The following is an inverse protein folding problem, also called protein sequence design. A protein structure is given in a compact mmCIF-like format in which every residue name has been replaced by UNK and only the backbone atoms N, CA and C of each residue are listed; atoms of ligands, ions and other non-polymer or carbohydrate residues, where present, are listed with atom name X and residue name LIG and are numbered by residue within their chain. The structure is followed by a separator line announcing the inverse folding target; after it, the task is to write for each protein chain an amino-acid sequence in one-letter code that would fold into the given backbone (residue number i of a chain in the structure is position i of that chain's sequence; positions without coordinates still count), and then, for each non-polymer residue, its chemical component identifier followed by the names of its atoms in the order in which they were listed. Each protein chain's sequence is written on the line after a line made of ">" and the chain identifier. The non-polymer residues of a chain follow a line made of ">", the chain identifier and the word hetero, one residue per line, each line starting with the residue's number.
data_IF_200283391902
#
_entry.id   IF_200283391902
#
_cell.length_a   1.000
_cell.length_b   1.000
_cell.length_c   1.000
_cell.angle_alpha   90.00
_cell.angle_beta   90.00
_cell.angle_gamma   90.00
#
_symmetry.space_group_name_H-M   'P 1'
#
loop_
_entity.id
_entity.type
_entity.pdbx_description
1 polymer ?
#
# COMPACT_ATOMS: atom_id res chain seq x y z
N UNK A 1 -1.81 14.40 18.56
CA UNK A 1 -0.41 13.67 18.21
C UNK A 1 -0.79 12.22 18.56
N UNK A 2 -0.55 11.89 17.25
CA UNK A 2 -0.26 10.37 17.38
C UNK A 2 0.80 9.88 17.89
N UNK A 3 0.97 8.52 19.23
CA UNK A 3 2.11 7.71 19.39
C UNK A 3 2.03 6.71 18.97
N UNK A 4 3.47 6.57 18.65
CA UNK A 4 3.87 5.61 17.33
C UNK A 4 5.11 4.69 18.43
N UNK A 5 4.82 3.29 18.68
CA UNK A 5 5.71 2.47 19.93
C UNK A 5 6.21 1.67 18.78
N UNK A 6 7.67 1.13 19.42
CA UNK A 6 7.71 0.38 18.44
C UNK A 6 8.37 -0.86 19.80
N UNK A 7 7.91 -2.20 19.02
CA UNK A 7 8.31 -3.46 19.68
C UNK A 7 8.97 -4.59 19.67
N UNK A 8 9.88 -4.79 19.82
CA UNK A 8 11.09 -5.91 19.41
C UNK A 8 9.66 -7.06 20.08
N UNK A 9 9.50 -8.42 19.34
CA UNK A 9 9.11 -9.86 19.73
C UNK A 9 10.48 -11.17 19.81
N UNK A 10 10.30 -11.79 20.54
CA UNK A 10 11.38 -12.78 20.96
C UNK A 10 11.79 -13.69 19.37
N UNK A 11 9.85 -14.16 18.88
CA UNK A 11 9.91 -15.16 17.70
C UNK A 11 8.93 -14.46 16.41
N UNK A 12 9.29 -15.01 15.81
CA UNK A 12 8.50 -14.07 14.48
C UNK A 12 7.19 -14.85 14.53
N UNK A 13 7.12 -15.70 14.61
CA UNK A 13 5.71 -16.34 15.46
C UNK A 13 4.84 -15.35 16.04
N UNK A 14 5.03 -14.95 17.10
CA UNK A 14 5.10 -13.54 17.89
C UNK A 14 4.61 -12.59 17.03
N UNK A 15 5.07 -12.25 16.40
CA UNK A 15 5.15 -10.93 15.39
C UNK A 15 4.05 -10.97 14.18
N UNK A 16 3.80 -12.87 13.85
CA UNK A 16 2.78 -12.75 12.86
C UNK A 16 1.81 -12.38 13.59
N UNK A 17 1.35 -13.11 14.81
CA UNK A 17 0.28 -13.36 15.71
C UNK A 17 -0.16 -12.24 15.78
N UNK A 18 0.62 -10.92 16.52
CA UNK A 18 0.62 -9.50 16.88
C UNK A 18 0.08 -9.14 15.45
N UNK A 19 0.36 -9.16 13.95
CA UNK A 19 -0.18 -8.89 12.86
C UNK A 19 -1.77 -8.82 12.39
N UNK A 20 -1.17 -10.17 12.34
CA UNK A 20 -3.03 -10.98 12.85
C UNK A 20 -3.98 -10.34 13.17
N UNK A 21 -3.45 -9.76 14.21
CA UNK A 21 -5.06 -8.81 15.15
C UNK A 21 -5.24 -7.59 14.83
N UNK A 22 -4.29 -7.10 13.59
CA UNK A 22 -4.64 -6.02 13.18
C UNK A 22 -4.69 -4.40 14.21
N UNK A 23 -5.66 -4.03 14.50
CA UNK A 23 -6.16 -3.32 15.69
C UNK A 23 -5.83 -4.03 16.98
N UNK A 24 -5.55 -3.25 18.02
CA UNK A 24 -5.88 -3.33 19.51
C UNK A 24 -6.29 -2.96 19.86
N UNK A 25 -6.62 -2.91 21.22
CA UNK A 25 -7.73 -1.87 22.51
C UNK A 25 -6.24 -1.66 22.95
N UNK A 26 -5.73 -0.79 23.56
CA UNK A 26 -4.76 -0.35 24.32
C UNK A 26 -4.94 0.73 25.20
N UNK A 27 -5.20 0.23 26.34
CA UNK A 27 -5.28 1.28 27.82
C UNK A 27 -6.90 2.20 27.16
N UNK A 28 -7.97 1.41 26.71
CA UNK A 28 -8.98 1.51 26.31
C UNK A 28 -8.97 2.89 24.91
N UNK A 29 -7.54 2.53 23.70
CA UNK A 29 -7.62 3.51 22.78
C UNK A 29 -7.42 2.49 21.63
N UNK A 30 -7.83 2.64 20.62
CA UNK A 30 -7.84 1.69 19.48
C UNK A 30 -6.10 1.93 18.50
N UNK A 31 -5.17 1.35 18.28
CA UNK A 31 -3.94 1.17 18.26
C UNK A 31 -4.15 0.15 17.45
N UNK A 32 -3.16 0.54 15.89
CA UNK A 32 -3.24 0.40 14.73
C UNK A 32 -1.42 -0.73 14.25
N UNK A 33 -1.13 -1.93 14.30
CA UNK A 33 -0.35 -2.76 14.32
C UNK A 33 0.54 -2.64 12.97
N UNK A 34 1.29 -2.36 12.76
CA UNK A 34 2.01 -1.87 11.34
C UNK A 34 3.52 -3.32 11.82
N UNK A 35 3.82 -3.82 10.37
CA UNK A 35 5.10 -4.36 10.46
C UNK A 35 6.11 -3.45 9.83
N UNK A 36 7.04 -3.04 10.74
CA UNK A 36 8.07 -1.69 10.19
C UNK A 36 8.64 -2.59 9.00
N UNK A 37 9.02 -3.22 9.01
CA UNK A 37 9.90 -4.21 7.79
C UNK A 37 9.45 -4.24 6.55
N UNK A 38 7.54 -4.26 6.47
CA UNK A 38 6.81 -4.90 5.25
C UNK A 38 6.45 -3.21 4.94
N UNK A 39 7.38 -2.72 4.03
CA UNK A 39 7.08 -1.51 3.54
C UNK A 39 5.92 -1.54 2.23
N UNK A 40 4.34 -2.20 2.28
CA UNK A 40 3.50 -1.95 1.71
C UNK A 40 2.96 -0.71 1.16
N UNK A 41 3.37 -0.20 -0.04
CA UNK A 41 2.75 1.50 -0.10
C UNK A 41 2.39 1.00 -1.73
N UNK A 42 0.96 1.84 -1.18
CA UNK A 42 -0.03 2.02 -2.13
C UNK A 42 -0.13 3.67 -2.47
N UNK A 43 0.01 4.31 -3.58
CA UNK A 43 0.31 5.14 -4.35
C UNK A 43 -1.05 5.26 -5.42
N UNK A 44 -1.26 6.81 -5.38
CA UNK A 44 -2.19 7.11 -6.91
C UNK A 44 -1.12 8.10 -7.48
N UNK A 45 -1.19 7.30 -8.99
CA UNK A 45 -0.44 8.62 -10.46
C UNK A 45 -1.49 8.99 -10.96
N UNK A 46 -1.26 10.37 -10.75
CA UNK A 46 -2.45 11.38 -11.30
C UNK A 46 -2.01 11.52 -13.26
N UNK A 47 -2.56 11.89 -14.07
CA UNK A 47 -2.65 12.51 -15.12
C UNK A 47 -2.05 11.07 -16.26
N UNK A 48 -2.24 10.26 -15.91
CA UNK A 48 -1.36 9.36 -17.04
C UNK A 48 -2.09 9.43 -17.95
N UNK A 49 -1.60 9.34 -19.24
CA UNK A 49 -2.46 9.52 -20.23
C UNK A 49 -3.14 7.88 -20.34
N UNK A 50 -4.28 7.91 -21.58
CA UNK A 50 -5.59 6.74 -20.97
C UNK A 50 -4.58 5.50 -21.90
N UNK A 51 -3.85 6.23 -22.92
CA UNK A 51 -3.31 5.04 -24.34
C UNK A 51 -1.55 4.40 -23.58
N UNK A 52 -1.49 4.87 -22.42
CA UNK A 52 -0.03 4.47 -21.26
C UNK A 52 -0.75 2.98 -20.85
N UNK A 53 0.28 2.30 -21.52
CA UNK A 53 0.10 0.69 -20.68
C UNK A 53 0.61 0.78 -19.35
N UNK A 54 0.28 -0.24 -18.57
CA UNK A 54 0.50 0.18 -17.26
C UNK A 54 1.58 -0.84 -16.58
N UNK A 55 2.32 -1.16 -17.57
CA UNK A 55 3.89 -1.66 -17.99
C UNK A 55 4.85 -0.86 -17.98
N UNK A 56 4.06 -0.05 -18.82
CA UNK A 56 5.20 1.52 -18.54
C UNK A 56 5.93 2.26 -16.70
N UNK A 57 4.38 2.09 -16.03
CA UNK A 57 4.28 2.44 -14.67
C UNK A 57 5.10 1.35 -13.78
N UNK A 58 4.62 0.11 -14.24
CA UNK A 58 5.83 -1.09 -13.73
C UNK A 58 7.31 -1.06 -13.69
N UNK A 59 7.54 -0.49 -14.87
CA UNK A 59 9.17 -0.14 -15.11
C UNK A 59 9.62 0.98 -14.66
N UNK A 60 8.98 2.44 -14.56
CA UNK A 60 9.08 3.15 -14.06
C UNK A 60 9.27 3.16 -12.50
N UNK A 61 8.39 2.29 -11.91
CA UNK A 61 8.54 1.94 -9.98
C UNK A 61 9.34 1.04 -9.50
N UNK A 62 9.90 0.05 -10.55
CA UNK A 62 10.68 -1.26 -10.15
C UNK A 62 11.93 -0.30 -9.58
N UNK A 63 12.69 0.68 -9.72
CA UNK A 63 13.72 0.99 -8.82
C UNK A 63 13.32 1.19 -7.42
N UNK A 64 11.78 1.49 -7.43
CA UNK A 64 11.53 1.68 -5.69
C UNK A 64 11.47 0.11 -4.95
N UNK A 65 11.17 -0.61 -5.61
CA UNK A 65 10.83 -2.27 -5.29
C UNK A 65 10.07 -3.35 -6.38
N UNK A 66 9.23 -4.14 -5.73
CA UNK A 66 8.30 -4.98 -6.42
C UNK A 66 7.39 -4.77 -6.52
N UNK A 67 7.03 -4.41 -7.61
CA UNK A 67 5.39 -3.80 -8.18
C UNK A 67 4.26 -5.20 -8.18
N UNK A 68 3.21 -4.77 -7.09
CA UNK A 68 2.55 -5.94 -6.70
C UNK A 68 1.04 -6.01 -7.71
N UNK A 69 1.01 -4.61 -8.27
CA UNK A 69 -0.02 -3.76 -8.76
C UNK A 69 -0.15 -2.41 -9.21
N UNK A 70 -0.60 -2.74 -10.24
CA UNK A 70 -0.91 -1.28 -11.25
C UNK A 70 -2.50 -1.30 -12.11
N UNK A 71 -3.22 -0.73 -11.33
CA UNK A 71 -4.85 -0.63 -11.96
C UNK A 71 -5.16 0.54 -12.37
N UNK A 72 -5.79 0.45 -13.27
CA UNK A 72 -6.59 1.94 -12.97
C UNK A 72 -8.06 1.86 -12.37
N UNK A 73 -8.00 3.28 -11.90
CA UNK A 73 -8.71 4.04 -10.78
C UNK A 73 -10.20 3.87 -11.69
N UNK A 74 -10.91 3.56 -11.63
CA UNK A 74 -12.54 2.71 -12.32
C UNK A 74 -13.37 3.27 -11.00
N UNK A 75 -14.57 4.26 -12.04
CA UNK A 75 -15.81 4.70 -10.76
C UNK A 75 -16.82 4.09 -11.51
N UNK A 76 -17.82 3.25 -10.27
CA UNK A 76 -19.43 2.66 -11.07
C UNK A 76 -20.24 3.84 -10.46
N UNK A 77 -20.47 4.31 -11.88
CA UNK A 77 -21.78 5.08 -11.99
C UNK A 77 -22.85 4.34 -11.81
N UNK A 78 -23.98 4.72 -11.17
CA UNK A 78 -25.34 4.41 -10.67
C UNK A 78 -26.31 4.30 -12.07
N UNK A 79 -25.67 5.37 -13.11
CA UNK A 79 -26.26 5.61 -14.45
C UNK A 79 -25.73 5.22 -15.55
N UNK A 80 -26.66 5.46 -17.07
CA UNK A 80 -26.83 4.26 -17.68
C UNK A 80 -25.11 4.40 -18.48
N UNK A 81 -24.59 5.27 -18.21
CA UNK A 81 -23.35 5.47 -19.16
C UNK A 81 -21.97 4.49 -18.20
N UNK A 82 -22.24 3.92 -17.45
CA UNK A 82 -21.15 2.69 -17.09
C UNK A 82 -19.96 2.96 -16.49
N UNK A 83 -19.60 1.79 -16.05
CA UNK A 83 -18.18 2.27 -15.74
C UNK A 83 -17.14 3.16 -16.19
N UNK A 84 -16.97 4.12 -15.31
CA UNK A 84 -16.34 5.00 -16.38
C UNK A 84 -14.39 5.50 -15.51
N UNK A 85 -13.70 5.20 -16.75
CA UNK A 85 -12.52 5.13 -16.33
C UNK A 85 -11.30 6.12 -16.20
N UNK A 86 -10.82 6.78 -15.15
CA UNK A 86 -9.92 7.63 -14.65
C UNK A 86 -8.67 7.59 -15.38
N UNK A 87 -7.70 8.44 -15.62
CA UNK A 87 -6.19 8.27 -15.85
C UNK A 87 -5.63 8.83 -14.69
N UNK A 88 -6.39 8.23 -13.44
CA UNK A 88 -5.63 8.46 -12.49
C UNK A 88 -5.13 6.49 -12.70
N UNK A 89 -3.82 6.03 -11.41
CA UNK A 89 -3.52 4.70 -11.64
C UNK A 89 -3.60 4.76 -9.92
N UNK A 90 -3.84 3.72 -9.68
CA UNK A 90 -3.83 3.14 -8.41
C UNK A 90 -1.86 1.90 -8.41
N UNK A 91 -1.46 1.85 -7.95
CA UNK A 91 0.34 1.86 -8.06
C UNK A 91 0.32 0.76 -6.36
N UNK A 92 0.34 -0.50 -5.90
CA UNK A 92 1.14 -1.03 -5.24
C UNK A 92 2.34 -1.71 -5.00
N UNK A 93 3.17 -1.31 -4.36
CA UNK A 93 4.66 -1.44 -4.70
C UNK A 93 4.89 -2.38 -3.17
N UNK A 94 5.96 -3.27 -3.05
CA UNK A 94 6.75 -3.49 -1.77
C UNK A 94 7.88 -3.05 -2.07
N UNK A 95 7.98 -1.70 -1.47
CA UNK A 95 9.53 -1.20 -1.04
C UNK A 95 10.36 -1.87 -1.16
N UNK A 96 11.42 -2.18 -1.42
CA UNK A 96 12.93 -2.59 -1.07
C UNK A 96 13.48 -2.02 0.44
N UNK A 97 14.14 -2.92 0.74
CA UNK A 97 14.54 -2.60 2.04
C UNK A 97 15.49 -1.23 1.76
N UNK A 98 15.45 -0.31 2.51
CA UNK A 98 16.71 0.60 2.39
C UNK A 98 18.04 0.12 2.92
N UNK A 99 18.83 0.21 2.55
CA UNK A 99 19.98 0.01 2.91
C UNK A 99 20.40 1.92 3.08
N UNK A 100 19.67 2.48 3.62
CA UNK A 100 20.55 3.99 3.66
C UNK A 100 22.08 3.90 3.90
N UNK A 101 22.97 4.56 3.70
CA UNK A 101 24.39 4.55 3.89
C UNK A 101 24.08 5.23 5.73
#
# INVERSE_FOLDING_TARGET
>A
MGHVWLVSLRTEEDKERLLAKGILQVKGRFCTVVNPTKQKVTFKVHWVPFFMPNEALRRAFSEFGEIQEVRREGWSSSTWFGKANSTTRVVRVMLREKTTP
#
